data_IF_206043087504
#
_entry.id   IF_206043087504
#
_cell.length_a   1.000
_cell.length_b   1.000
_cell.length_c   1.000
_cell.angle_alpha   90.00
_cell.angle_beta   90.00
_cell.angle_gamma   90.00
#
_symmetry.space_group_name_H-M   'P 1'
#
loop_
_entity.id
_entity.type
_entity.pdbx_description
1 polymer ?
#
# COMPACT_ATOMS: atom_id res chain seq x y z
N UNK A 1 10.03 -20.53 -21.73
CA UNK A 1 9.39 -20.71 -20.57
C UNK A 1 9.65 -19.12 -19.81
N UNK A 2 11.02 -18.51 -20.02
CA UNK A 2 10.81 -17.01 -19.38
C UNK A 2 10.03 -16.20 -20.12
N UNK A 3 9.51 -15.94 -21.40
CA UNK A 3 8.63 -15.08 -21.96
C UNK A 3 7.43 -14.92 -20.98
N UNK A 4 6.90 -16.30 -20.26
CA UNK A 4 5.65 -16.45 -20.10
C UNK A 4 5.89 -16.04 -18.39
N UNK A 5 7.03 -16.58 -17.37
CA UNK A 5 7.11 -15.91 -16.10
C UNK A 5 7.33 -14.39 -16.36
N UNK A 6 7.76 -13.90 -17.16
CA UNK A 6 7.69 -12.03 -17.54
C UNK A 6 6.20 -11.90 -17.62
N UNK A 7 5.12 -12.44 -18.29
CA UNK A 7 4.01 -12.29 -18.24
C UNK A 7 2.76 -12.46 -16.84
N UNK A 8 3.44 -13.53 -16.34
CA UNK A 8 3.02 -13.99 -14.93
C UNK A 8 3.28 -12.71 -13.73
N UNK A 9 4.34 -12.12 -13.94
CA UNK A 9 5.04 -11.33 -12.96
C UNK A 9 4.36 -9.69 -12.96
N UNK A 10 4.35 -9.58 -14.57
CA UNK A 10 3.68 -8.09 -14.90
C UNK A 10 2.23 -8.50 -14.75
N UNK A 11 1.26 -9.40 -15.42
CA UNK A 11 0.17 -9.12 -14.63
C UNK A 11 -0.15 -9.25 -12.74
N UNK A 12 0.69 -10.25 -12.22
CA UNK A 12 0.53 -10.02 -10.59
C UNK A 12 0.70 -9.01 -9.96
N UNK A 13 2.27 -8.23 -10.98
CA UNK A 13 2.17 -6.81 -10.26
C UNK A 13 1.52 -5.37 -10.55
N UNK A 14 0.50 -5.98 -11.62
CA UNK A 14 -0.49 -4.93 -12.19
C UNK A 14 -1.97 -4.76 -11.42
N UNK A 15 -2.05 -6.16 -10.91
CA UNK A 15 -3.05 -6.82 -10.38
C UNK A 15 -3.28 -6.35 -8.80
N UNK A 16 -1.89 -5.62 -8.29
CA UNK A 16 -1.50 -5.70 -6.81
C UNK A 16 -1.87 -4.04 -6.83
N UNK A 17 -1.87 -3.34 -8.01
CA UNK A 17 -1.62 -1.84 -7.97
C UNK A 17 -2.95 -1.67 -8.17
N UNK A 18 -3.77 -2.10 -9.01
CA UNK A 18 -5.12 -2.10 -9.28
C UNK A 18 -6.47 -2.63 -8.13
N UNK A 19 -5.85 -3.66 -7.62
CA UNK A 19 -6.49 -3.97 -5.82
C UNK A 19 -6.46 -3.02 -5.07
N UNK A 20 -5.39 -2.30 -4.83
CA UNK A 20 -4.72 -0.76 -3.78
C UNK A 20 -5.15 0.22 -4.63
N UNK A 21 -5.17 0.19 -5.53
CA UNK A 21 -6.83 1.71 -6.06
C UNK A 21 -7.76 0.84 -6.05
N UNK A 22 -8.24 0.11 -5.83
CA UNK A 22 -9.37 -0.23 -5.49
C UNK A 22 -10.14 -0.32 -4.25
N UNK A 23 -9.00 -0.51 -2.95
CA UNK A 23 -8.87 -0.71 -1.89
C UNK A 23 -8.88 0.70 -1.52
N UNK A 24 -8.21 1.77 -1.57
CA UNK A 24 -7.97 3.28 -1.44
C UNK A 24 -9.80 3.91 -1.67
N UNK A 25 -9.85 3.66 -2.96
CA UNK A 25 -11.08 4.17 -3.44
C UNK A 25 -12.30 3.39 -2.74
N UNK A 26 -12.57 2.22 -2.14
CA UNK A 26 -13.60 1.44 -1.14
C UNK A 26 -13.54 2.42 0.23
N UNK A 27 -11.53 2.74 0.48
CA UNK A 27 -12.16 3.39 2.09
C UNK A 27 -12.32 4.69 1.99
N UNK A 28 -12.21 5.40 0.53
CA UNK A 28 -12.44 6.92 0.57
C UNK A 28 -13.78 7.30 0.71
N UNK A 29 -14.76 5.96 0.16
CA UNK A 29 -15.78 6.03 -0.07
C UNK A 29 -16.48 5.51 1.39
N UNK A 30 -15.74 5.16 2.33
CA UNK A 30 -16.60 4.92 3.87
C UNK A 30 -16.72 6.51 4.53
N UNK A 31 -18.37 6.72 4.81
CA UNK A 31 -18.67 7.56 5.64
C UNK A 31 -17.87 7.67 7.46
N UNK A 32 -17.49 8.63 7.86
CA UNK A 32 -17.63 8.62 9.10
C UNK A 32 -16.68 7.74 9.70
N UNK A 33 -15.60 6.96 9.56
CA UNK A 33 -14.84 5.99 10.54
C UNK A 33 -13.82 6.89 10.99
N UNK A 34 -13.46 6.63 12.23
CA UNK A 34 -12.24 7.17 12.82
C UNK A 34 -11.08 6.56 12.70
N UNK A 35 -9.91 6.58 12.19
CA UNK A 35 -8.79 5.73 11.65
C UNK A 35 -8.55 5.81 10.51
N UNK A 36 -9.51 6.27 9.63
CA UNK A 36 -9.44 6.02 8.42
C UNK A 36 -8.17 6.26 7.93
N UNK A 37 -7.96 7.51 8.18
CA UNK A 37 -6.50 8.68 7.70
C UNK A 37 -5.37 7.99 7.74
N UNK A 38 -5.09 6.54 8.87
CA UNK A 38 -4.14 5.47 8.69
C UNK A 38 -3.81 4.74 7.70
N UNK A 39 -5.18 4.10 7.16
CA UNK A 39 -5.43 3.77 6.45
C UNK A 39 -5.31 3.81 4.89
N UNK A 40 -5.70 5.31 4.48
CA UNK A 40 -5.43 5.75 3.21
C UNK A 40 -4.35 6.43 3.29
N UNK A 41 -3.26 6.47 4.55
CA UNK A 41 -1.71 6.91 4.42
C UNK A 41 -0.83 5.54 4.00
N UNK A 42 -1.18 4.61 4.42
CA UNK A 42 -0.77 2.78 4.41
C UNK A 42 -0.94 3.18 3.35
N UNK A 43 -2.35 2.89 2.77
CA UNK A 43 -2.69 2.85 1.57
C UNK A 43 -1.65 3.58 0.11
N UNK A 44 -1.31 4.88 0.75
CA UNK A 44 -0.72 5.48 -0.38
C UNK A 44 0.63 5.67 -0.29
N UNK A 45 1.13 5.33 0.82
CA UNK A 45 2.80 4.85 1.26
C UNK A 45 2.91 3.74 -0.07
N UNK A 46 1.77 2.33 0.64
CA UNK A 46 2.35 1.17 -0.51
C UNK A 46 2.49 1.15 -1.74
N UNK A 47 1.19 1.94 -2.47
CA UNK A 47 1.02 2.66 -3.50
C UNK A 47 1.92 3.27 -4.65
N UNK A 48 2.38 4.29 -3.56
CA UNK A 48 4.15 4.92 -4.46
C UNK A 48 4.70 4.33 -4.39
N UNK A 49 4.99 2.79 -3.65
CA UNK A 49 6.23 1.92 -3.66
C UNK A 49 6.19 1.03 -4.66
N UNK A 50 5.15 0.61 -5.08
CA UNK A 50 4.50 -0.24 -6.08
C UNK A 50 4.65 0.34 -7.49
N UNK A 51 4.36 1.47 -7.15
CA UNK A 51 4.40 2.18 -8.56
C UNK A 51 5.95 2.65 -9.01
N UNK A 52 6.60 3.44 -8.19
CA UNK A 52 8.19 3.12 -8.33
C UNK A 52 8.76 2.39 -8.64
N UNK A 53 8.68 1.02 -7.93
CA UNK A 53 9.07 -0.29 -8.52
C UNK A 53 8.82 -0.52 -10.38
N UNK A 54 7.24 -0.45 -10.67
CA UNK A 54 6.92 -0.52 -12.16
C UNK A 54 7.54 0.33 -12.63
N UNK A 55 8.03 1.94 -12.49
CA UNK A 55 8.43 2.79 -13.31
C UNK A 55 9.72 2.30 -13.30
N UNK A 56 10.70 2.16 -12.52
CA UNK A 56 12.33 1.58 -12.08
C UNK A 56 12.33 0.41 -13.39
N UNK A 57 11.35 -0.61 -12.84
CA UNK A 57 11.32 -1.99 -14.25
C UNK A 57 11.47 -0.95 -15.30
N UNK A 58 10.75 -0.66 -15.62
CA UNK A 58 9.49 0.06 -17.30
C UNK A 58 11.11 1.04 -17.98
N UNK A 59 12.05 1.82 -16.84
CA UNK A 59 13.08 2.64 -17.43
C UNK A 59 14.15 1.00 -17.73
N UNK A 60 14.44 0.54 -16.78
CA UNK A 60 15.54 -0.48 -17.15
C UNK A 60 15.39 -1.00 -18.60
N UNK A 61 13.90 -1.69 -18.88
CA UNK A 61 13.25 -2.18 -20.05
C UNK A 61 12.97 -1.41 -21.19
N UNK A 62 13.10 0.15 -21.12
CA UNK A 62 13.31 1.20 -22.39
C UNK A 62 14.59 1.63 -22.95
N UNK A 63 15.46 1.46 -21.46
CA UNK A 63 16.48 2.12 -21.66
C UNK A 63 17.40 1.01 -21.75
N UNK A 64 17.31 0.23 -21.41
CA UNK A 64 18.24 -0.88 -21.81
C UNK A 64 19.20 -0.90 -20.51
N UNK A 65 20.20 -2.34 -20.47
CA UNK A 65 20.96 -2.51 -19.42
C UNK A 65 22.35 -2.02 -19.55
N UNK A 66 22.86 -1.45 -21.17
CA UNK A 66 23.75 -1.14 -21.46
C UNK A 66 23.88 0.30 -20.81
N UNK A 67 22.59 1.51 -20.68
CA UNK A 67 22.92 2.38 -20.00
C UNK A 67 23.37 2.65 -18.41
N UNK A 68 23.27 1.03 -17.86
CA UNK A 68 23.79 1.40 -16.60
C UNK A 68 24.52 0.45 -16.33
N UNK A 69 25.57 0.25 -17.16
CA UNK A 69 27.29 -0.28 -16.61
C UNK A 69 28.01 0.16 -16.28
N UNK A 70 27.70 1.36 -15.38
CA UNK A 70 28.82 1.91 -14.59
C UNK A 70 28.95 1.37 -12.77
N UNK A 71 29.41 1.30 -12.96
CA UNK A 71 29.38 1.27 -11.34
C UNK A 71 28.68 2.10 -10.46
N UNK A 72 28.57 3.14 -10.73
CA UNK A 72 28.45 4.42 -9.80
C UNK A 72 26.60 3.85 -10.32
N UNK A 73 26.31 3.85 -11.43
CA UNK A 73 24.64 3.54 -11.80
C UNK A 73 24.04 2.54 -10.90
N UNK A 74 24.76 1.07 -10.71
CA UNK A 74 24.24 0.00 -9.97
C UNK A 74 24.21 0.44 -8.58
N UNK A 75 25.18 0.99 -8.05
CA UNK A 75 24.81 1.13 -6.40
C UNK A 75 23.08 2.41 -6.45
N UNK A 76 23.39 3.24 -7.73
CA UNK A 76 22.08 4.19 -7.11
C UNK A 76 20.78 2.97 -7.58
N UNK A 77 20.81 2.33 -8.37
CA UNK A 77 19.39 1.34 -8.66
C UNK A 77 19.47 0.72 -7.54
N UNK A 78 20.21 -0.19 -6.73
CA UNK A 78 20.48 -1.08 -5.21
C UNK A 78 19.70 -0.21 -4.45
N UNK A 79 20.41 1.02 -4.28
CA UNK A 79 20.18 2.24 -3.21
C UNK A 79 18.35 2.32 -3.71
N UNK A 80 18.22 2.62 -4.69
CA UNK A 80 16.66 2.93 -4.98
C UNK A 80 15.69 1.67 -4.81
N UNK A 81 16.05 0.76 -5.47
CA UNK A 81 15.20 -0.78 -5.08
C UNK A 81 15.51 -0.53 -3.21
N UNK A 82 16.39 -0.78 -2.42
CA UNK A 82 16.33 -1.07 -1.19
C UNK A 82 15.45 0.27 -0.63
N UNK A 83 15.29 1.61 -0.97
CA UNK A 83 14.42 2.55 -0.90
C UNK A 83 12.82 2.11 -0.76
N UNK A 84 13.02 1.49 -2.04
CA UNK A 84 11.62 1.45 -2.43
C UNK A 84 10.82 0.19 -2.09
N UNK A 85 11.85 -0.87 -1.68
CA UNK A 85 11.71 -2.30 -0.86
C UNK A 85 11.11 -1.85 0.70
N UNK A 86 11.86 -1.17 1.34
CA UNK A 86 11.83 -0.09 2.50
C UNK A 86 9.98 0.35 2.43
N UNK A 87 10.03 1.05 2.03
CA UNK A 87 9.11 1.64 1.45
C UNK A 87 7.17 1.04 1.70
N UNK A 88 7.46 0.07 0.69
CA UNK A 88 6.69 -1.12 0.36
C UNK A 88 6.67 -2.24 1.95
N UNK A 89 7.60 -2.15 2.51
CA UNK A 89 7.50 -2.43 4.26
C UNK A 89 6.45 -1.81 4.99
N UNK A 90 7.17 -0.56 5.06
CA UNK A 90 6.73 0.72 5.85
C UNK A 90 5.21 1.05 5.64
N UNK A 91 4.66 0.93 4.51
CA UNK A 91 3.25 0.50 3.79
C UNK A 91 2.64 -0.32 4.74
N UNK A 92 3.13 -1.48 4.86
CA UNK A 92 2.55 -2.93 5.05
C UNK A 92 2.09 -2.75 6.88
N UNK A 93 3.27 -1.72 7.23
CA UNK A 93 3.36 -1.72 8.73
C UNK A 93 1.99 -0.94 9.46
N UNK A 94 2.67 0.41 8.72
CA UNK A 94 1.72 0.96 8.95
C UNK A 94 -0.16 0.25 8.62
N UNK A 95 -0.17 -0.44 7.93
CA UNK A 95 -1.60 -0.82 7.65
C UNK A 95 -2.00 -1.86 8.25
N UNK A 96 -1.42 -2.89 8.79
CA UNK A 96 -1.05 -3.55 10.26
C UNK A 96 -2.23 -2.35 11.32
N UNK A 97 -1.12 -1.39 11.36
CA UNK A 97 -1.22 -0.14 12.49
C UNK A 97 -2.91 0.29 12.39
N UNK A 98 -3.07 0.79 10.86
CA UNK A 98 -4.72 1.16 10.92
C UNK A 98 -5.89 0.76 10.90
N UNK A 99 -5.36 -1.11 10.55
CA UNK A 99 -6.16 -1.91 11.03
C UNK A 99 -6.50 -1.96 12.47
N UNK A 100 -5.64 -2.09 13.41
CA UNK A 100 -6.04 -2.19 14.86
C UNK A 100 -6.54 -0.70 15.38
N UNK A 101 -6.05 0.50 14.82
CA UNK A 101 -6.95 1.53 14.84
C UNK A 101 -8.01 1.44 15.02
N UNK A 102 -8.78 0.64 13.67
CA UNK A 102 -10.17 1.04 12.90
C UNK A 102 -10.55 0.05 13.99
N UNK A 103 -10.10 -1.13 14.27
CA UNK A 103 -10.70 -2.32 15.50
C UNK A 103 -10.56 -1.86 16.89
N UNK A 104 -10.41 -0.56 17.02
CA UNK A 104 -10.08 -0.09 18.45
C UNK A 104 -11.15 0.94 18.41
N UNK A 105 -11.41 1.91 17.00
CA UNK A 105 -12.51 2.20 16.91
C UNK A 105 -13.76 2.62 16.76
N UNK A 106 -14.12 0.96 16.13
CA UNK A 106 -14.96 0.33 16.19
C UNK A 106 -15.39 -0.04 17.79
N UNK A 107 -14.46 -0.47 18.47
CA UNK A 107 -14.97 -1.28 20.48
C UNK A 107 -15.34 -0.09 20.79
N UNK A 108 -15.13 1.44 20.52
CA UNK A 108 -15.14 2.24 20.98
C UNK A 108 -16.62 3.18 21.13
N UNK A 109 -17.57 3.08 19.92
CA UNK A 109 -18.39 3.21 19.10
C UNK A 109 -19.81 2.06 19.97
N UNK A 110 -18.89 1.15 19.77
CA UNK A 110 -20.24 -0.24 20.18
C UNK A 110 -20.66 0.09 21.59
N UNK A 111 -19.63 0.59 22.50
CA UNK A 111 -19.69 0.50 23.87
C UNK A 111 -20.49 1.20 24.74
N UNK A 112 -20.87 2.85 23.81
CA UNK A 112 -21.51 3.93 24.00
C UNK A 112 -23.10 3.34 24.21
N UNK A 113 -23.15 2.66 23.14
CA UNK A 113 -24.39 2.02 22.30
C UNK A 113 -25.15 1.03 23.83
N UNK A 114 -24.51 0.19 24.32
CA UNK A 114 -25.52 -0.28 25.12
C UNK A 114 -25.61 0.56 26.40
N UNK A 115 -24.74 1.81 26.85
CA UNK A 115 -24.60 2.22 27.87
C UNK A 115 -25.73 3.55 27.88
N UNK A 116 -26.46 4.17 27.04
CA UNK A 116 -27.57 4.47 26.58
C UNK A 116 -29.34 4.03 25.83
N UNK A 117 -28.87 2.31 26.02
CA UNK A 117 -30.42 1.72 26.09
C UNK A 117 -30.58 1.30 27.96
N UNK A 118 -30.04 2.05 28.65
CA UNK A 118 -30.47 1.33 29.65
C UNK A 118 -31.12 2.89 30.95
N UNK A 119 -31.12 3.88 30.21
CA UNK A 119 -31.53 4.84 31.29
C UNK A 119 -32.85 5.75 30.34
N UNK A 120 -33.79 5.17 29.88
CA UNK A 120 -34.24 5.64 29.23
C UNK A 120 -36.32 5.46 29.87
N UNK A 121 -35.71 4.95 31.35
CA UNK A 121 -37.13 4.31 31.58
C UNK A 121 -37.02 4.69 33.53
N UNK A 122 -37.65 5.66 33.54
CA UNK A 122 -38.23 6.66 34.66
C UNK A 122 -38.92 7.54 34.32
#
# INVERSE_FOLDING_TARGET
MEQLTKIFADLYQYGIVLAMVIALWGVLSWPGIRGKGWLVGALLVTLSAELGSIVMQLMMRQFGPEMIMGPDDYQYLWQGSFVLGGLSWLGKILFVVAVFQIRAGLRSKVSPTLAGAGSGGE
#
